data_IF_763157666210
#
_entry.id   IF_763157666210
#
_cell.length_a   1.000
_cell.length_b   1.000
_cell.length_c   1.000
_cell.angle_alpha   90.00
_cell.angle_beta   90.00
_cell.angle_gamma   90.00
#
_symmetry.space_group_name_H-M   'P 1'
#
loop_
_entity.id
_entity.type
_entity.pdbx_description
1 polymer ?
#
# COMPACT_ATOMS: atom_id res chain seq x y z
N UNK A 1 -5.64 -0.04 -8.39
CA UNK A 1 -6.16 2.01 -8.28
C UNK A 1 -6.68 2.32 -7.62
N UNK A 2 -8.33 2.35 -7.20
CA UNK A 2 -8.68 2.86 -6.64
C UNK A 2 -7.96 2.16 -4.91
N UNK A 3 -7.43 0.92 -4.44
CA UNK A 3 -7.54 0.96 -3.17
C UNK A 3 -6.00 1.41 -3.10
N UNK A 4 -5.44 1.89 -3.91
CA UNK A 4 -3.82 2.60 -4.04
C UNK A 4 -4.20 4.38 -3.52
N UNK A 5 -5.60 4.82 -4.44
CA UNK A 5 -6.05 6.04 -4.01
C UNK A 5 -6.56 6.26 -2.41
N UNK A 6 -7.52 4.83 -1.86
CA UNK A 6 -7.59 4.71 -0.71
C UNK A 6 -6.58 5.18 0.60
N UNK A 7 -5.02 4.06 -0.08
CA UNK A 7 -4.20 4.18 1.29
C UNK A 7 -3.51 5.41 0.87
N UNK A 8 -3.21 5.73 -0.08
CA UNK A 8 -3.06 7.59 -0.04
C UNK A 8 -3.36 8.45 0.92
N UNK A 9 -4.85 8.64 0.65
CA UNK A 9 -5.89 9.56 1.49
C UNK A 9 -5.64 8.88 2.85
N UNK A 10 -5.70 7.73 3.15
CA UNK A 10 -5.37 7.35 4.93
C UNK A 10 -4.30 7.79 5.48
N UNK A 11 -3.04 7.33 4.45
CA UNK A 11 -1.39 8.27 4.88
C UNK A 11 -1.54 9.63 5.26
N UNK A 12 -2.67 10.35 4.15
CA UNK A 12 -2.68 11.71 4.49
C UNK A 12 -3.57 12.20 5.74
N UNK A 13 -4.84 11.34 5.64
CA UNK A 13 -5.11 11.62 7.11
C UNK A 13 -4.60 11.55 8.77
N UNK A 14 -4.00 10.19 8.57
CA UNK A 14 -3.11 9.76 9.81
C UNK A 14 -2.29 10.76 9.97
N UNK A 15 -1.53 11.43 8.83
CA UNK A 15 -0.17 12.51 9.37
C UNK A 15 -0.71 13.89 9.61
N UNK A 16 -2.15 14.00 9.48
CA UNK A 16 -2.41 15.39 9.83
C UNK A 16 -3.22 15.11 10.76
N UNK A 17 -3.19 14.12 11.98
CA UNK A 17 -4.37 13.61 12.80
C UNK A 17 -3.00 13.17 14.13
N UNK A 18 -1.92 12.78 13.34
CA UNK A 18 -0.68 12.66 14.50
C UNK A 18 0.74 13.30 13.99
N UNK A 19 1.36 13.93 14.64
CA UNK A 19 2.81 13.98 14.45
C UNK A 19 3.63 12.36 14.60
N UNK A 20 3.99 12.13 13.65
CA UNK A 20 4.81 10.91 13.28
C UNK A 20 6.51 11.20 13.10
N UNK A 21 7.31 10.75 13.91
CA UNK A 21 9.05 11.00 13.96
C UNK A 21 9.14 10.85 12.52
N UNK A 22 9.38 11.85 11.59
CA UNK A 22 10.14 11.38 10.36
C UNK A 22 11.24 10.56 10.38
N UNK A 23 11.80 9.37 9.55
CA UNK A 23 12.77 8.69 9.82
C UNK A 23 13.46 9.84 8.84
N UNK A 24 15.35 9.26 8.87
CA UNK A 24 15.87 10.50 7.99
C UNK A 24 15.75 10.23 6.77
N UNK A 25 15.55 10.81 5.87
CA UNK A 25 15.05 10.80 4.33
C UNK A 25 16.66 11.31 3.58
N UNK A 26 16.60 10.93 2.82
CA UNK A 26 17.52 11.38 1.68
C UNK A 26 17.17 12.37 1.39
N UNK A 27 18.45 13.30 1.51
CA UNK A 27 18.77 14.72 1.22
C UNK A 27 18.56 14.31 -0.71
N UNK A 28 17.51 14.20 -1.62
CA UNK A 28 17.21 14.70 -3.00
C UNK A 28 17.36 15.73 -3.65
N UNK A 29 17.57 17.10 -3.03
CA UNK A 29 17.68 18.23 -2.94
C UNK A 29 19.01 18.64 -3.52
N UNK A 30 19.94 17.77 -3.22
CA UNK A 30 21.35 17.89 -3.49
C UNK A 30 21.66 17.62 -4.79
N UNK A 31 20.89 16.75 -5.39
CA UNK A 31 21.16 16.18 -6.84
C UNK A 31 20.23 16.80 -7.92
N UNK A 32 20.83 16.65 -8.87
CA UNK A 32 20.45 17.01 -10.01
C UNK A 32 18.83 16.56 -10.73
N UNK A 33 17.87 16.85 -10.70
CA UNK A 33 16.50 16.15 -11.27
C UNK A 33 16.52 15.18 -12.21
N UNK A 34 17.40 15.07 -13.18
CA UNK A 34 17.40 13.83 -13.90
C UNK A 34 17.92 12.19 -12.96
N UNK A 35 18.68 12.67 -12.15
CA UNK A 35 18.94 12.01 -11.26
C UNK A 35 18.30 11.14 -9.91
N UNK A 36 17.40 12.57 -9.73
CA UNK A 36 16.32 12.35 -8.87
C UNK A 36 15.41 11.24 -9.43
N UNK A 37 14.69 11.71 -10.67
CA UNK A 37 13.79 10.83 -11.72
C UNK A 37 14.65 9.72 -11.75
N UNK A 38 15.64 9.38 -12.39
CA UNK A 38 16.16 7.95 -12.56
C UNK A 38 16.08 6.79 -11.35
N UNK A 39 16.39 7.86 -10.11
CA UNK A 39 16.58 6.70 -8.87
C UNK A 39 15.14 6.56 -8.04
N UNK A 40 14.33 7.25 -8.01
CA UNK A 40 12.73 7.43 -7.54
C UNK A 40 12.46 6.33 -8.64
N UNK A 41 11.99 6.33 -10.20
CA UNK A 41 11.64 5.79 -10.91
C UNK A 41 12.63 3.46 -10.51
N UNK A 42 13.47 3.97 -10.80
CA UNK A 42 14.25 2.53 -10.42
C UNK A 42 13.92 1.85 -8.95
N UNK A 43 13.85 2.90 -7.96
CA UNK A 43 13.42 2.01 -6.67
C UNK A 43 11.97 1.61 -6.39
N UNK A 44 11.45 2.31 -7.26
CA UNK A 44 9.88 2.38 -7.49
C UNK A 44 9.31 1.31 -7.98
N UNK A 45 10.50 0.43 -9.44
CA UNK A 45 10.26 -0.33 -9.92
C UNK A 45 10.76 -1.97 -9.15
N UNK A 46 12.28 -1.51 -9.25
CA UNK A 46 13.09 -2.50 -7.99
C UNK A 46 12.30 -3.11 -6.63
N UNK A 47 11.93 -1.93 -6.20
CA UNK A 47 10.63 -2.12 -4.90
C UNK A 47 9.83 -3.09 -5.25
N UNK A 48 8.88 -2.48 -5.89
CA UNK A 48 7.32 -3.13 -6.13
C UNK A 48 7.93 -4.80 -7.25
N UNK A 49 8.78 -4.86 -7.56
CA UNK A 49 9.08 -5.98 -8.24
C UNK A 49 9.45 -7.46 -7.29
N UNK A 50 10.57 -6.91 -6.05
CA UNK A 50 11.01 -7.52 -5.40
C UNK A 50 10.37 -8.12 -4.35
N UNK A 51 9.58 -6.88 -3.77
CA UNK A 51 8.68 -7.34 -3.03
C UNK A 51 7.45 -7.99 -3.37
N UNK A 52 6.91 -7.55 -4.18
CA UNK A 52 5.67 -9.23 -4.80
C UNK A 52 6.04 -10.33 -5.40
N UNK A 53 7.59 -10.29 -5.34
CA UNK A 53 8.04 -11.49 -5.88
C UNK A 53 8.53 -12.32 -4.74
N UNK A 54 9.12 -11.54 -3.52
CA UNK A 54 9.56 -12.36 -2.24
C UNK A 54 7.83 -12.61 -2.00
N UNK A 55 7.04 -11.94 -1.44
CA UNK A 55 6.39 -11.73 -0.39
C UNK A 55 4.96 -12.50 -0.79
N UNK A 56 4.30 -12.12 -2.63
CA UNK A 56 3.09 -12.50 -2.72
C UNK A 56 3.79 -14.04 -3.69
N UNK A 57 4.80 -14.14 -3.87
CA UNK A 57 5.12 -14.89 -4.90
C UNK A 57 5.55 -16.27 -4.27
N UNK A 58 7.07 -15.95 -3.10
CA UNK A 58 7.47 -16.79 -2.47
C UNK A 58 6.57 -17.34 -0.83
N UNK A 59 6.41 -16.07 -0.07
CA UNK A 59 6.00 -16.61 1.42
C UNK A 59 4.61 -16.52 1.54
N UNK A 60 3.67 -16.06 0.30
CA UNK A 60 2.15 -16.08 0.54
C UNK A 60 1.95 -17.52 -0.48
N UNK A 61 2.36 -18.23 -1.16
CA UNK A 61 2.53 -19.43 -2.04
C UNK A 61 3.03 -20.11 -0.77
N UNK A 62 3.75 -20.10 -0.35
CA UNK A 62 4.17 -20.82 1.09
C UNK A 62 3.40 -21.34 2.24
N UNK A 63 2.79 -20.16 2.85
CA UNK A 63 1.92 -19.93 3.90
C UNK A 63 0.49 -20.98 3.29
N UNK A 64 0.04 -20.71 1.79
CA UNK A 64 -1.46 -21.28 1.14
C UNK A 64 -1.32 -22.90 1.32
N UNK A 65 -0.03 -23.24 1.49
CA UNK A 65 -0.19 -24.99 1.24
C UNK A 65 -0.95 -25.38 3.01
N UNK A 66 -0.18 -24.29 3.99
CA UNK A 66 -1.00 -24.82 5.50
C UNK A 66 -1.97 -24.34 5.68
N UNK A 67 -2.26 -23.11 5.15
CA UNK A 67 -3.55 -22.22 6.08
C UNK A 67 -4.38 -21.95 4.32
N UNK A 68 -5.58 -21.55 4.84
CA UNK A 68 -6.53 -21.39 4.17
C UNK A 68 -5.84 -19.82 3.26
N UNK A 69 -6.25 -19.67 1.87
CA UNK A 69 -5.80 -17.83 1.18
C UNK A 69 -5.98 -17.31 1.99
N UNK A 70 -6.97 -16.57 2.20
CA UNK A 70 -7.10 -15.07 3.29
C UNK A 70 -6.66 -15.44 4.88
N UNK A 71 -6.46 -16.36 5.89
CA UNK A 71 -5.41 -16.36 6.34
C UNK A 71 -3.86 -16.72 6.46
N UNK A 72 -3.50 -17.22 4.93
CA UNK A 72 -2.77 -16.78 4.55
C UNK A 72 -2.00 -15.50 4.40
N UNK A 73 -2.88 -14.36 4.35
CA UNK A 73 -2.58 -13.03 3.80
C UNK A 73 -2.35 -12.37 4.92
N UNK A 74 -3.19 -12.49 6.16
CA UNK A 74 -3.34 -11.97 7.16
C UNK A 74 -1.79 -12.53 7.86
N UNK A 75 -1.39 -13.42 8.14
CA UNK A 75 -0.06 -14.09 8.27
C UNK A 75 1.03 -12.99 7.57
N UNK A 76 0.89 -13.52 6.64
CA UNK A 76 1.99 -12.65 5.77
C UNK A 76 2.16 -10.99 5.71
N UNK A 77 1.00 -10.56 5.70
CA UNK A 77 1.21 -8.84 6.32
C UNK A 77 1.56 -8.44 7.57
N UNK A 78 1.44 -9.77 8.75
CA UNK A 78 1.99 -9.51 10.01
C UNK A 78 3.65 -9.69 10.18
N UNK A 79 3.68 -10.94 9.73
CA UNK A 79 4.81 -11.44 9.73
C UNK A 79 6.11 -9.85 8.94
N UNK A 80 5.86 -8.86 7.88
CA UNK A 80 6.22 -8.10 6.89
C UNK A 80 6.17 -6.64 7.96
N UNK A 81 4.80 -6.67 9.01
CA UNK A 81 5.01 -5.00 9.56
C UNK A 81 6.00 -4.80 10.37
N UNK A 82 6.79 -5.54 11.02
CA UNK A 82 7.51 -5.26 12.03
C UNK A 82 9.46 -4.79 11.02
N UNK A 83 9.51 -5.22 9.37
CA UNK A 83 10.32 -4.55 8.50
C UNK A 83 10.07 -3.29 8.26
N UNK A 84 8.82 -3.06 8.00
CA UNK A 84 8.16 -1.68 7.78
C UNK A 84 8.14 -0.87 9.19
N UNK A 85 7.81 -1.37 10.17
CA UNK A 85 8.47 -0.84 11.58
C UNK A 85 10.03 -0.59 12.13
N UNK A 86 11.09 -0.94 11.07
CA UNK A 86 12.10 -0.61 11.23
C UNK A 86 12.72 0.36 10.06
N UNK A 87 11.92 0.58 8.99
CA UNK A 87 12.18 1.57 8.08
C UNK A 87 11.65 2.88 8.02
N UNK A 88 10.34 2.83 9.14
CA UNK A 88 9.48 4.09 8.91
C UNK A 88 9.05 4.34 10.33
N UNK A 89 9.05 3.78 11.42
CA UNK A 89 9.41 3.60 12.87
C UNK A 89 7.94 3.14 13.35
N UNK A 90 8.01 2.37 15.07
CA UNK A 90 7.33 1.91 15.10
C UNK A 90 5.89 1.93 15.85
N UNK A 91 5.30 3.02 14.94
CA UNK A 91 3.75 4.05 15.27
C UNK A 91 2.78 3.34 14.74
N UNK A 92 1.85 3.05 15.39
CA UNK A 92 0.87 1.73 15.40
C UNK A 92 -0.24 2.53 14.17
N UNK A 93 -0.23 3.90 13.99
CA UNK A 93 -1.26 3.82 12.36
C UNK A 93 -0.53 3.69 11.35
N UNK A 94 0.80 4.05 11.46
CA UNK A 94 1.66 3.73 10.27
C UNK A 94 1.74 2.18 10.28
N UNK A 95 1.78 1.29 11.00
CA UNK A 95 2.11 -0.42 10.41
C UNK A 95 0.75 -0.82 10.26
N UNK A 96 -0.79 -0.16 10.79
CA UNK A 96 -2.03 -0.43 10.74
C UNK A 96 -2.21 0.14 8.94
N UNK A 97 -1.28 0.82 8.03
CA UNK A 97 -1.32 1.58 7.14
C UNK A 97 -0.70 0.28 6.25
N UNK A 98 0.55 0.18 6.41
CA UNK A 98 1.21 -0.94 5.73
C UNK A 98 1.04 -2.15 5.69
N UNK A 99 0.22 -2.84 7.13
CA UNK A 99 -0.43 -4.00 7.22
C UNK A 99 -1.82 -4.15 6.27
N UNK A 100 -2.47 -2.89 5.65
CA UNK A 100 -3.59 -2.29 4.79
C UNK A 100 -3.19 -3.26 3.58
N UNK A 101 -2.08 -2.23 2.61
CA UNK A 101 -1.59 -2.02 2.20
C UNK A 101 -0.62 -3.94 1.43
N UNK A 102 -0.47 -4.26 2.44
CA UNK A 102 -0.02 -5.84 2.59
C UNK A 102 -1.18 -6.40 1.79
N UNK A 103 -2.23 -6.31 3.03
CA UNK A 103 -3.78 -7.20 2.71
C UNK A 103 -4.38 -7.05 0.99
N UNK A 104 -4.30 -5.39 1.04
CA UNK A 104 -4.81 -5.42 -0.45
C UNK A 104 -4.01 -6.21 -1.45
N UNK A 105 -2.26 -6.15 -1.62
CA UNK A 105 -1.64 -6.42 -2.65
C UNK A 105 -1.61 -8.44 -2.29
N UNK A 106 -1.58 -8.70 -0.94
CA UNK A 106 -2.09 -10.51 -0.92
C UNK A 106 -3.22 -10.64 -1.40
N UNK A 107 -4.45 -9.93 -1.30
CA UNK A 107 -5.60 -9.71 -1.75
C UNK A 107 -6.16 -10.08 -3.49
N UNK A 108 -5.14 -9.07 -3.82
CA UNK A 108 -4.96 -8.88 -5.47
C UNK A 108 -4.30 -10.00 -5.67
N UNK A 109 -3.32 -10.78 -5.49
CA UNK A 109 -2.28 -11.59 -6.00
C UNK A 109 -3.14 -13.11 -5.42
N UNK A 110 -3.67 -13.33 -4.73
CA UNK A 110 -4.86 -14.53 -4.50
C UNK A 110 -5.89 -14.70 -5.35
N UNK A 111 -6.61 -13.23 -5.61
CA UNK A 111 -7.84 -13.35 -6.78
C UNK A 111 -7.43 -13.42 -7.77
N UNK A 112 -6.45 -12.57 -8.38
CA UNK A 112 -5.59 -12.79 -9.69
C UNK A 112 -4.76 -13.73 -10.29
N UNK A 113 -4.63 -14.86 -9.09
CA UNK A 113 -3.79 -16.09 -9.49
C UNK A 113 -2.44 -15.80 -10.04
N UNK A 114 -2.30 -14.27 -9.63
CA UNK A 114 -0.83 -13.94 -10.31
C UNK A 114 -0.19 -12.10 -9.55
N UNK A 115 0.91 -12.43 -9.26
CA UNK A 115 1.76 -11.13 -8.87
C UNK A 115 1.54 -10.07 -9.71
N UNK A 116 1.48 -10.40 -11.22
CA UNK A 116 2.18 -9.09 -12.10
C UNK A 116 1.12 -7.92 -11.65
N UNK A 117 -0.66 -8.18 -12.02
CA UNK A 117 -0.82 -6.67 -11.53
C UNK A 117 -0.57 -6.54 -10.26
N UNK A 118 0.04 -6.72 -9.01
CA UNK A 118 0.46 -6.48 -7.45
C UNK A 118 2.24 -5.78 -7.97
N UNK A 119 2.87 -5.86 -8.91
CA UNK A 119 3.80 -5.46 -9.24
C UNK A 119 3.47 -4.30 -9.81
N UNK A 120 2.82 -4.03 -10.84
CA UNK A 120 2.62 -3.04 -11.77
C UNK A 120 1.95 -1.97 -10.76
N UNK A 121 0.62 -2.17 -9.63
CA UNK A 121 0.16 -1.09 -8.91
C UNK A 121 1.18 -1.06 -7.91
N UNK A 122 1.90 -1.62 -7.28
CA UNK A 122 2.87 -1.27 -6.35
C UNK A 122 3.84 -0.50 -6.81
N UNK A 123 4.81 -0.91 -7.69
CA UNK A 123 4.92 -0.05 -8.40
C UNK A 123 5.33 1.79 -8.54
N UNK A 124 3.58 1.56 -9.46
CA UNK A 124 2.97 3.26 -9.51
C UNK A 124 2.63 4.02 -8.18
N UNK A 125 2.38 2.69 -7.12
CA UNK A 125 2.44 3.54 -5.39
C UNK A 125 3.81 3.44 -5.26
N UNK A 126 4.81 2.97 -4.95
CA UNK A 126 6.15 3.48 -4.59
C UNK A 126 6.39 5.24 -5.37
N UNK A 127 6.09 5.01 -6.76
CA UNK A 127 6.06 6.30 -6.87
C UNK A 127 5.57 7.62 -6.69
N UNK A 128 4.39 7.25 -6.34
CA UNK A 128 3.33 8.35 -5.77
C UNK A 128 3.64 8.55 -4.50
N UNK A 129 4.12 7.43 -3.98
CA UNK A 129 4.14 7.98 -2.52
C UNK A 129 6.32 8.64 -2.55
N UNK A 130 6.83 8.02 -3.06
CA UNK A 130 8.73 8.75 -2.92
C UNK A 130 8.23 10.07 -3.49
N UNK A 131 7.73 10.28 -4.86
CA UNK A 131 7.84 11.10 -5.57
C UNK A 131 6.54 12.82 -4.70
N UNK A 132 5.88 12.40 -4.51
CA UNK A 132 4.63 13.58 -3.80
C UNK A 132 3.88 12.94 -2.50
N UNK A 133 3.61 11.91 -1.68
CA UNK A 133 3.44 11.74 -0.66
C UNK A 133 4.20 11.73 0.67
N UNK A 134 5.18 11.21 0.83
CA UNK A 134 6.67 11.20 1.62
C UNK A 134 6.90 13.05 1.30
N UNK A 135 7.64 13.28 0.61
CA UNK A 135 8.04 14.68 0.29
C UNK A 135 6.75 15.76 0.75
N UNK A 136 5.96 15.56 0.70
CA UNK A 136 4.88 16.43 1.60
C UNK A 136 4.33 16.72 2.96
N UNK A 137 5.07 15.14 3.72
CA UNK A 137 4.77 14.59 5.39
C UNK A 137 5.79 15.82 5.81
N UNK A 138 6.50 16.46 5.43
CA UNK A 138 7.55 17.68 6.40
C UNK A 138 6.59 19.20 6.58
N UNK A 139 5.50 19.08 5.46
CA UNK A 139 4.91 20.31 5.24
C UNK A 139 3.55 20.20 6.23
N UNK A 140 3.15 19.25 6.57
CA UNK A 140 2.10 18.30 6.91
C UNK A 140 1.75 18.88 8.20
N UNK A 141 0.83 19.77 9.06
CA UNK A 141 -0.10 20.72 10.09
C UNK A 141 -0.69 19.61 10.79
N UNK A 142 -0.09 18.92 12.28
CA UNK A 142 -1.12 18.52 12.95
C UNK A 142 -2.52 18.75 13.46
N UNK A 143 -3.44 18.89 13.07
CA UNK A 143 -4.84 19.15 13.15
C UNK A 143 -5.64 18.86 14.58
N UNK A 144 -6.32 19.22 15.38
CA UNK A 144 -7.20 18.41 15.76
C UNK A 144 -8.73 18.51 15.27
N UNK A 145 -9.01 17.23 16.13
CA UNK A 145 -10.57 16.26 15.05
C UNK A 145 -11.37 17.73 15.23
N UNK A 146 -11.36 18.58 16.75
CA UNK A 146 -12.73 19.66 16.34
C UNK A 146 -12.43 21.20 15.78
N UNK A 147 -10.93 21.23 15.05
CA UNK A 147 -11.06 22.09 14.06
C UNK A 147 -10.66 21.33 12.42
N UNK A 148 -10.81 20.40 12.37
CA UNK A 148 -11.43 19.70 11.04
C UNK A 148 -11.88 20.63 10.22
N UNK A 149 -11.49 20.55 8.75
CA UNK A 149 -12.14 21.71 8.10
C UNK A 149 -13.32 20.86 6.93
N UNK A 150 -13.64 21.23 5.94
CA UNK A 150 -14.60 20.47 4.85
C UNK A 150 -13.46 19.16 4.33
N UNK A 151 -12.70 19.67 3.44
CA UNK A 151 -11.26 19.28 3.17
C UNK A 151 -11.03 17.84 3.89
N UNK A 152 -10.59 18.15 5.25
CA UNK A 152 -10.52 16.98 5.75
C UNK A 152 -11.46 16.08 5.64
N UNK A 153 -12.82 16.27 6.14
CA UNK A 153 -14.08 15.38 6.00
C UNK A 153 -14.29 14.61 4.22
N UNK A 154 -14.17 15.63 3.59
CA UNK A 154 -13.94 15.13 2.63
C UNK A 154 -12.76 13.77 1.96
N UNK A 155 -12.01 14.16 2.38
CA UNK A 155 -11.20 13.49 2.15
C UNK A 155 -10.89 11.72 2.86
N UNK A 156 -11.84 12.00 4.26
CA UNK A 156 -12.01 10.63 4.77
C UNK A 156 -13.18 10.06 4.74
N UNK A 157 -14.20 10.83 3.64
CA UNK A 157 -15.59 10.14 2.87
C UNK A 157 -14.66 9.05 1.42
N UNK A 158 -13.75 10.15 1.24
CA UNK A 158 -13.37 9.74 -0.24
C UNK A 158 -12.73 8.21 0.37
N UNK A 159 -11.70 8.44 1.12
CA UNK A 159 -11.25 7.23 1.35
C UNK A 159 -11.73 6.51 2.02
N UNK A 160 -12.93 6.03 2.47
CA UNK A 160 -13.67 5.48 2.72
C UNK A 160 -14.81 4.51 1.56
N UNK A 161 -14.89 5.73 1.00
CA UNK A 161 -15.51 5.11 -0.46
C UNK A 161 -14.65 4.42 -1.48
N UNK A 162 -13.43 4.81 -1.44
CA UNK A 162 -12.80 4.18 -2.51
C UNK A 162 -12.48 2.82 -1.53
N UNK A 163 -11.90 2.53 -0.45
CA UNK A 163 -11.95 1.40 0.01
C UNK A 163 -13.14 0.47 -0.36
N UNK A 164 -14.47 0.87 0.05
CA UNK A 164 -15.79 0.12 -0.59
C UNK A 164 -15.60 -0.19 -1.79
N UNK A 165 -15.81 0.97 -2.53
CA UNK A 165 -15.47 0.70 -3.76
C UNK A 165 -14.13 -0.76 -4.33
N UNK A 166 -13.49 -0.62 -3.74
CA UNK A 166 -12.43 -1.60 -3.78
C UNK A 166 -12.59 -2.79 -3.74
N UNK A 167 -13.38 -3.28 -2.39
CA UNK A 167 -13.65 -4.28 -1.63
C UNK A 167 -14.51 -4.94 -2.78
N UNK A 168 -15.84 -4.27 -3.13
CA UNK A 168 -16.83 -4.56 -4.05
C UNK A 168 -15.73 -5.02 -5.61
N UNK A 169 -15.37 -4.81 -5.80
CA UNK A 169 -14.34 -4.98 -7.14
C UNK A 169 -13.52 -5.84 -7.33
N UNK A 170 -12.91 -6.34 -6.25
CA UNK A 170 -12.25 -7.27 -5.29
C UNK A 170 -12.97 -8.77 -5.64
N UNK A 171 -14.60 -8.82 -4.77
CA UNK A 171 -14.91 -9.61 -4.39
C UNK A 171 -16.00 -9.73 -5.76
N UNK A 172 -16.03 -8.63 -6.52
CA UNK A 172 -16.74 -9.22 -8.51
C UNK A 172 -15.24 -10.54 -9.21
N UNK A 173 -14.17 -9.01 -9.21
CA UNK A 173 -13.28 -10.14 -9.97
C UNK A 173 -12.91 -11.71 -8.76
N UNK A 174 -12.94 -11.42 -8.21
CA UNK A 174 -12.90 -13.38 -7.10
C UNK A 174 -14.03 -14.08 -7.34
N UNK A 175 -15.19 -13.59 -7.53
CA UNK A 175 -16.50 -14.56 -8.11
C UNK A 175 -15.93 -14.93 -9.81
N UNK A 176 -15.15 -13.93 -10.71
CA UNK A 176 -15.48 -14.36 -12.08
C UNK A 176 -14.26 -15.15 -12.45
N UNK A 177 -13.20 -14.92 -11.48
CA UNK A 177 -11.75 -15.62 -12.16
C UNK A 177 -12.57 -17.06 -11.14
N UNK A 178 -12.99 -17.28 -10.04
CA UNK A 178 -13.84 -18.41 -9.94
C UNK A 178 -14.60 -19.27 -10.94
N UNK A 179 -15.41 -18.60 -11.04
CA UNK A 179 -16.10 -19.12 -12.60
C UNK A 179 -15.52 -19.23 -13.71
N UNK A 180 -14.34 -18.58 -13.93
CA UNK A 180 -13.65 -18.84 -15.12
C UNK A 180 -13.32 -20.42 -15.01
N UNK A 181 -12.14 -20.63 -13.79
CA UNK A 181 -11.68 -22.06 -13.55
C UNK A 181 -12.68 -22.72 -13.33
N UNK A 182 -13.70 -23.00 -12.87
CA UNK A 182 -14.69 -24.08 -13.45
C UNK A 182 -15.06 -24.39 -14.61
N UNK A 183 -15.36 -23.37 -15.63
CA UNK A 183 -15.65 -23.74 -16.61
C UNK A 183 -14.38 -24.15 -17.49
N UNK A 184 -12.82 -24.41 -17.40
CA UNK A 184 -11.91 -25.42 -18.15
C UNK A 184 -11.56 -24.27 -18.82
N UNK A 185 -10.39 -24.43 -19.66
CA UNK A 185 -10.20 -24.38 -21.00
C UNK A 185 -11.21 -24.35 -22.50
#
# INVERSE_FOLDING_TARGET
MLGLGALVLLWTIVFELISVPVAARADLGAYPLPTVIAVVTMASLVGGLVEEAGLRGYVLVRLQREVPGPLAIVIAALVISPGHGATQGFVWPVLLWYFLADVMFGTLALVADSIRPGIVVHAIGLFIFFAFVWPADAARTVISIDRADASFWFSVAACLALFAATAVLLIKLGRESRAARLRGP
#
